data_IF_296825115357
#
_entry.id   IF_296825115357
#
_cell.length_a   1.000
_cell.length_b   1.000
_cell.length_c   1.000
_cell.angle_alpha   90.00
_cell.angle_beta   90.00
_cell.angle_gamma   90.00
#
_symmetry.space_group_name_H-M   'P 1'
#
loop_
_entity.id
_entity.type
_entity.pdbx_description
1 polymer ?
#
# COMPACT_ATOMS: atom_id res chain seq x y z
N UNK A 1 -19.64 -4.75 32.67
CA UNK A 1 -18.22 -5.91 32.90
C UNK A 1 -17.54 -5.74 31.64
N UNK A 2 -16.39 -5.23 31.65
CA UNK A 2 -15.64 -5.84 30.61
C UNK A 2 -15.67 -7.36 30.76
N UNK A 3 -15.52 -8.37 29.85
CA UNK A 3 -15.28 -9.89 30.32
C UNK A 3 -13.63 -9.75 30.66
N UNK A 4 -13.86 -10.88 31.81
CA UNK A 4 -12.28 -11.69 32.31
C UNK A 4 -11.77 -11.94 31.02
N UNK A 5 -10.58 -11.35 31.00
CA UNK A 5 -9.21 -11.91 29.89
C UNK A 5 -9.54 -13.62 29.76
N UNK A 6 -9.91 -14.19 31.10
CA UNK A 6 -9.59 -15.80 31.11
C UNK A 6 -11.30 -15.91 30.50
N UNK A 7 -12.23 -15.72 30.86
CA UNK A 7 -13.45 -15.62 30.16
C UNK A 7 -13.50 -15.37 28.53
N UNK A 8 -12.63 -14.90 28.08
CA UNK A 8 -12.74 -13.87 26.85
C UNK A 8 -11.65 -15.01 25.68
N UNK A 9 -11.01 -15.47 26.74
CA UNK A 9 -9.47 -16.41 25.65
C UNK A 9 -10.70 -18.06 25.77
N UNK A 10 -10.56 -18.14 27.19
CA UNK A 10 -11.48 -19.76 27.26
C UNK A 10 -12.59 -19.79 26.31
N UNK A 11 -13.18 -18.89 26.57
CA UNK A 11 -14.37 -18.94 25.34
C UNK A 11 -14.35 -19.35 23.73
N UNK A 12 -13.14 -18.81 23.21
CA UNK A 12 -12.36 -18.57 21.87
C UNK A 12 -11.44 -20.10 21.65
N UNK A 13 -11.13 -20.94 22.53
CA UNK A 13 -10.56 -21.59 22.31
C UNK A 13 -11.15 -22.86 22.86
N UNK A 14 -12.41 -22.76 23.87
CA UNK A 14 -13.39 -24.37 23.17
C UNK A 14 -14.12 -23.86 22.31
N UNK A 15 -14.36 -22.67 21.71
CA UNK A 15 -14.75 -22.81 20.20
C UNK A 15 -13.82 -23.58 19.12
N UNK A 16 -12.80 -23.33 18.58
CA UNK A 16 -11.78 -23.81 18.46
C UNK A 16 -11.62 -25.00 18.50
N UNK A 17 -11.57 -25.93 19.67
CA UNK A 17 -11.55 -27.05 20.07
C UNK A 17 -12.46 -27.74 19.21
N UNK A 18 -13.73 -27.18 19.48
CA UNK A 18 -15.17 -28.19 18.98
C UNK A 18 -15.37 -27.61 17.09
N UNK A 19 -14.50 -27.06 16.95
CA UNK A 19 -14.19 -27.26 15.34
C UNK A 19 -12.99 -27.83 15.24
N UNK A 20 -12.57 -28.36 15.86
CA UNK A 20 -11.18 -29.65 15.81
C UNK A 20 -9.97 -28.58 15.46
N UNK A 21 -9.92 -27.05 15.76
CA UNK A 21 -8.67 -27.03 15.71
C UNK A 21 -7.37 -26.92 16.74
N UNK A 22 -6.93 -27.92 17.25
CA UNK A 22 -6.01 -28.36 18.48
C UNK A 22 -5.11 -27.03 18.52
N UNK A 23 -4.18 -26.97 17.16
CA UNK A 23 -3.34 -26.38 16.87
C UNK A 23 -3.50 -24.91 17.47
N UNK A 24 -4.53 -24.15 17.06
CA UNK A 24 -4.75 -23.04 17.31
C UNK A 24 -4.26 -23.05 18.91
N UNK A 25 -5.20 -23.75 19.86
CA UNK A 25 -5.52 -24.02 21.00
C UNK A 25 -3.97 -23.73 21.79
N UNK A 26 -2.97 -24.52 20.90
CA UNK A 26 -1.56 -25.00 21.47
C UNK A 26 -1.20 -23.48 21.15
N UNK A 27 -1.65 -22.70 20.48
CA UNK A 27 -0.42 -21.69 19.56
C UNK A 27 -1.17 -20.30 21.08
N UNK A 28 -2.19 -20.06 21.68
CA UNK A 28 -2.13 -19.62 22.77
C UNK A 28 -1.73 -20.03 24.31
N UNK A 29 -0.99 -21.18 24.13
CA UNK A 29 -0.35 -21.88 25.44
C UNK A 29 -0.72 -22.84 25.91
N UNK A 30 -2.38 -23.30 25.88
CA UNK A 30 -2.97 -24.89 26.35
C UNK A 30 -1.49 -25.73 26.19
N UNK A 31 -2.12 -26.26 26.66
CA UNK A 31 -1.26 -28.15 26.83
C UNK A 31 -2.40 -29.04 26.65
N UNK A 32 -2.22 -29.66 25.72
CA UNK A 32 -3.30 -31.08 25.60
C UNK A 32 -3.51 -31.15 26.91
N UNK A 33 -3.08 -31.84 28.05
CA UNK A 33 -4.03 -32.04 29.10
C UNK A 33 -5.10 -30.97 29.83
N UNK A 34 -4.82 -29.57 29.64
CA UNK A 34 -5.45 -29.08 30.15
C UNK A 34 -6.37 -28.65 28.99
N UNK A 35 -6.41 -28.71 27.78
CA UNK A 35 -7.28 -28.70 26.64
C UNK A 35 -8.28 -29.93 26.55
N UNK A 36 -7.38 -31.58 27.35
CA UNK A 36 -8.55 -32.64 27.87
C UNK A 36 -9.53 -32.62 28.48
N UNK A 37 -9.12 -31.62 29.69
CA UNK A 37 -9.97 -30.92 30.60
C UNK A 37 -11.04 -30.38 30.09
N UNK A 38 -10.90 -29.49 29.70
CA UNK A 38 -11.39 -28.25 29.53
C UNK A 38 -12.47 -28.73 28.09
N UNK A 39 -12.20 -29.93 27.99
CA UNK A 39 -13.28 -30.58 27.00
C UNK A 39 -14.63 -31.13 27.42
N UNK A 40 -14.02 -31.63 28.84
CA UNK A 40 -14.93 -32.55 30.05
C UNK A 40 -15.50 -31.63 30.83
N UNK A 41 -15.50 -30.70 30.68
CA UNK A 41 -15.93 -29.60 32.09
C UNK A 41 -17.08 -29.42 31.22
N UNK A 42 -18.58 -29.91 32.61
CA UNK A 42 -19.45 -29.65 32.76
C UNK A 42 -19.61 -27.87 32.35
N UNK A 43 -21.06 -27.57 32.49
CA UNK A 43 -21.40 -25.66 31.87
C UNK A 43 -21.22 -25.07 33.22
N UNK A 44 -21.50 -25.83 34.85
CA UNK A 44 -21.59 -25.03 35.69
C UNK A 44 -20.29 -25.16 36.38
N UNK A 45 -19.41 -25.80 35.45
CA UNK A 45 -17.43 -25.73 36.25
C UNK A 45 -16.93 -24.91 34.58
N UNK A 46 -17.25 -24.76 33.88
CA UNK A 46 -17.09 -23.90 32.98
C UNK A 46 -17.41 -21.96 33.43
N UNK A 47 -18.41 -21.94 33.99
CA UNK A 47 -19.04 -20.98 34.42
C UNK A 47 -18.42 -20.80 35.68
N UNK A 48 -18.08 -21.18 36.87
CA UNK A 48 -16.59 -21.33 37.60
C UNK A 48 -15.49 -20.66 37.20
N UNK A 49 -14.27 -21.38 35.86
CA UNK A 49 -13.64 -21.25 35.99
C UNK A 49 -13.23 -19.82 35.10
N UNK A 50 -14.36 -19.67 34.26
CA UNK A 50 -14.47 -18.55 33.47
C UNK A 50 -14.61 -16.75 34.34
N UNK A 51 -15.67 -17.33 35.54
CA UNK A 51 -15.61 -15.90 36.07
C UNK A 51 -14.80 -16.49 37.69
N UNK A 52 -13.68 -16.95 37.70
CA UNK A 52 -12.60 -16.65 38.54
C UNK A 52 -11.71 -15.47 38.66
N UNK A 53 -11.65 -15.04 39.67
CA UNK A 53 -10.93 -13.78 39.90
C UNK A 53 -9.48 -13.45 39.82
N UNK A 54 -8.76 -15.36 40.10
CA UNK A 54 -7.83 -15.33 39.68
C UNK A 54 -7.53 -15.23 38.23
N UNK A 55 -6.67 -14.87 37.56
CA UNK A 55 -6.16 -14.46 36.38
C UNK A 55 -4.99 -15.39 36.02
N UNK A 56 -5.26 -16.10 35.30
CA UNK A 56 -4.21 -17.52 34.98
C UNK A 56 -3.83 -17.15 33.66
N UNK A 57 -4.34 -16.32 32.80
CA UNK A 57 -3.92 -16.02 31.35
C UNK A 57 -3.24 -14.47 31.39
N UNK A 58 -1.72 -14.24 31.03
CA UNK A 58 -1.20 -13.35 30.91
C UNK A 58 -0.85 -12.98 29.70
N UNK A 59 -1.09 -11.46 28.91
CA UNK A 59 -1.02 -11.36 27.53
C UNK A 59 0.38 -10.46 27.91
N UNK A 60 1.18 -10.86 26.82
CA UNK A 60 2.44 -10.42 26.80
C UNK A 60 2.35 -9.95 24.93
N UNK A 61 3.20 -8.12 24.93
CA UNK A 61 3.18 -7.93 23.80
C UNK A 61 4.32 -7.85 23.40
N UNK A 62 4.97 -8.31 22.26
CA UNK A 62 5.99 -7.75 21.69
C UNK A 62 5.98 -6.86 20.80
N UNK A 63 6.03 -5.98 21.79
CA UNK A 63 6.66 -4.25 21.45
C UNK A 63 7.74 -3.76 20.27
N UNK A 64 8.45 -4.46 19.69
CA UNK A 64 9.26 -5.23 18.85
C UNK A 64 9.07 -5.09 17.48
N UNK A 65 8.25 -6.27 17.46
CA UNK A 65 7.51 -6.87 16.17
C UNK A 65 6.36 -5.82 16.01
N UNK A 66 5.64 -5.43 17.03
CA UNK A 66 4.42 -4.38 17.18
C UNK A 66 4.79 -2.96 16.08
N UNK A 67 6.48 -2.69 16.95
CA UNK A 67 6.46 -1.41 15.75
C UNK A 67 6.70 -1.58 14.84
N UNK A 68 7.68 -2.32 14.00
CA UNK A 68 7.91 -3.27 13.00
C UNK A 68 6.78 -3.32 11.85
N UNK A 69 5.67 -4.07 12.37
CA UNK A 69 4.89 -4.30 11.57
C UNK A 69 3.86 -2.75 11.26
N UNK A 70 4.09 -1.91 12.38
CA UNK A 70 3.39 -0.66 12.34
C UNK A 70 4.02 0.34 10.89
N UNK A 71 5.81 0.17 11.05
CA UNK A 71 6.31 0.55 10.28
C UNK A 71 5.95 0.43 8.84
N UNK A 72 5.98 -1.22 8.60
CA UNK A 72 5.65 -1.39 7.32
C UNK A 72 4.44 -1.08 6.57
N UNK A 73 3.17 -1.29 7.80
CA UNK A 73 2.23 -0.86 7.60
C UNK A 73 1.68 0.63 7.49
N UNK A 74 2.73 1.56 7.21
CA UNK A 74 2.34 2.94 7.05
C UNK A 74 3.19 3.27 5.67
N UNK A 75 4.29 2.15 5.36
CA UNK A 75 5.13 2.25 3.90
C UNK A 75 4.43 1.65 3.24
N UNK A 76 3.43 0.59 3.65
CA UNK A 76 2.27 0.19 2.55
C UNK A 76 1.43 1.41 1.95
N UNK A 77 0.92 1.52 3.37
CA UNK A 77 -0.09 2.98 2.81
C UNK A 77 0.19 4.16 2.02
N UNK A 78 1.51 4.31 2.10
CA UNK A 78 1.98 5.60 1.12
C UNK A 78 2.44 5.11 -0.24
N UNK A 79 3.03 4.01 -0.43
CA UNK A 79 3.04 2.98 -1.65
C UNK A 79 1.13 3.00 -2.41
N UNK A 80 0.80 2.68 -1.83
CA UNK A 80 -0.62 2.63 -2.19
C UNK A 80 -1.29 3.91 -2.48
N UNK A 81 -1.08 5.14 -1.51
CA UNK A 81 -1.33 6.39 -2.29
C UNK A 81 -0.76 6.63 -3.43
N UNK A 82 0.37 6.97 -3.24
CA UNK A 82 1.11 6.80 -4.61
C UNK A 82 1.13 6.57 -5.83
N UNK A 83 0.20 5.19 -6.24
CA UNK A 83 0.17 4.29 -6.54
C UNK A 83 -1.55 4.94 -7.65
N UNK A 84 -2.15 5.61 -6.27
CA UNK A 84 -3.76 6.13 -6.71
C UNK A 84 -3.82 7.09 -7.10
N UNK A 85 -3.05 7.78 -6.92
CA UNK A 85 -2.49 9.24 -6.89
C UNK A 85 -1.72 9.00 -8.38
N UNK A 86 -0.72 8.32 -9.00
CA UNK A 86 -0.06 8.43 -9.53
C UNK A 86 -1.41 7.79 -11.24
N UNK A 87 -2.46 6.88 -10.34
CA UNK A 87 -3.33 6.71 -11.59
C UNK A 87 -4.31 7.79 -11.80
N UNK A 88 -5.02 8.36 -10.96
CA UNK A 88 -5.62 9.56 -11.05
C UNK A 88 -5.00 10.84 -11.86
N UNK A 89 -4.21 10.62 -12.20
CA UNK A 89 -2.97 11.81 -12.86
C UNK A 89 -2.69 11.06 -14.59
N UNK A 90 -3.65 10.11 -14.58
CA UNK A 90 -3.44 9.39 -16.23
C UNK A 90 -2.64 8.91 -16.68
N UNK A 91 -1.62 8.42 -15.27
CA UNK A 91 -0.54 7.11 -15.53
C UNK A 91 -0.87 5.93 -16.36
N UNK A 92 -0.34 5.85 -17.73
CA UNK A 92 -0.29 4.46 -18.42
C UNK A 92 0.36 3.37 -17.89
N UNK A 93 -0.36 2.17 -18.50
CA UNK A 93 0.04 0.90 -17.70
C UNK A 93 1.42 0.48 -18.31
N UNK A 94 2.17 1.55 -18.90
CA UNK A 94 3.80 0.86 -19.49
C UNK A 94 4.26 2.04 -18.03
N UNK A 95 3.68 2.98 -18.01
CA UNK A 95 4.49 3.88 -16.40
C UNK A 95 3.95 3.44 -15.34
N UNK A 96 2.71 2.52 -14.98
CA UNK A 96 2.40 1.94 -13.81
C UNK A 96 3.07 0.29 -13.45
N UNK A 97 3.14 -0.10 -14.42
CA UNK A 97 4.17 -1.29 -14.72
C UNK A 97 5.80 -0.93 -14.35
N UNK A 98 6.36 -0.04 -15.00
CA UNK A 98 7.71 0.71 -14.61
C UNK A 98 7.70 1.14 -13.40
N UNK A 99 6.90 1.84 -12.32
CA UNK A 99 7.09 2.08 -11.47
C UNK A 99 7.04 1.81 -10.25
N UNK A 100 5.45 1.07 -10.35
CA UNK A 100 4.85 -0.33 -9.45
C UNK A 100 4.68 -1.29 -9.70
N UNK A 101 5.56 -1.85 -10.99
CA UNK A 101 5.26 -3.64 -11.17
C UNK A 101 3.85 -3.73 -11.61
N UNK A 102 2.86 -3.20 -11.67
CA UNK A 102 1.71 -3.24 -11.77
C UNK A 102 1.22 -3.79 -12.99
N UNK A 103 0.78 -4.86 -12.80
CA UNK A 103 -0.11 -5.39 -14.32
C UNK A 103 -0.90 -4.72 -14.90
N UNK A 104 -1.89 -4.97 -16.49
CA UNK A 104 -2.52 -4.26 -16.92
C UNK A 104 -3.77 -4.69 -16.19
N UNK A 105 -4.30 -5.83 -15.75
CA UNK A 105 -5.56 -6.30 -14.78
C UNK A 105 -5.85 -5.55 -13.52
N UNK A 106 -4.40 -5.78 -13.10
CA UNK A 106 -4.73 -4.10 -11.55
C UNK A 106 -4.70 -3.05 -11.99
N UNK A 107 -3.90 -2.31 -12.86
CA UNK A 107 -4.17 -1.23 -13.26
C UNK A 107 -5.66 -0.94 -13.66
N UNK A 108 -6.07 -2.04 -14.77
CA UNK A 108 -7.52 -1.83 -15.01
C UNK A 108 -8.84 -1.79 -14.18
N UNK A 109 -8.72 -2.91 -13.15
CA UNK A 109 -9.39 -2.95 -11.90
C UNK A 109 -9.44 -1.61 -11.07
N UNK A 110 -8.16 -1.00 -10.67
CA UNK A 110 -8.28 -0.17 -9.78
C UNK A 110 -8.79 1.21 -10.53
N UNK A 111 -8.21 1.37 -11.60
CA UNK A 111 -8.90 2.41 -12.32
C UNK A 111 -10.33 2.64 -12.38
N UNK A 112 -11.17 1.10 -12.42
CA UNK A 112 -12.84 0.89 -12.18
C UNK A 112 -13.01 1.68 -10.62
N UNK A 113 -11.85 1.30 -9.87
CA UNK A 113 -12.47 1.28 -8.35
C UNK A 113 -12.60 2.62 -8.25
N UNK A 114 -11.28 3.36 -8.29
CA UNK A 114 -10.78 5.03 -8.46
C UNK A 114 -12.05 6.17 -9.51
N UNK A 115 -12.58 5.40 -10.07
CA UNK A 115 -14.02 6.36 -10.68
C UNK A 115 -13.11 6.53 -11.79
N UNK A 116 -11.77 6.64 -12.74
CA UNK A 116 -11.07 7.26 -13.03
C UNK A 116 -11.36 6.53 -14.60
N UNK A 117 -12.11 7.66 -15.71
CA UNK A 117 -12.15 7.20 -17.32
C UNK A 117 -11.00 8.13 -17.55
N UNK A 118 -10.41 7.06 -18.44
CA UNK A 118 -9.18 7.71 -19.75
C UNK A 118 -9.85 7.58 -21.24
N UNK A 119 -9.79 9.08 -21.82
CA UNK A 119 -9.60 9.18 -23.49
C UNK A 119 -9.32 7.77 -24.05
N UNK A 120 -10.51 7.21 -24.54
CA UNK A 120 -9.76 6.24 -25.88
C UNK A 120 -9.62 7.07 -26.65
N UNK A 121 -7.33 6.73 -27.01
CA UNK A 121 -6.88 7.19 -28.18
C UNK A 121 -5.73 7.18 -27.91
N UNK A 122 -5.00 8.23 -29.04
CA UNK A 122 -2.93 8.32 -28.48
C UNK A 122 -3.32 9.49 -27.49
N UNK A 123 -2.50 9.68 -26.39
CA UNK A 123 -2.25 10.50 -25.64
C UNK A 123 -2.27 11.69 -26.36
N UNK A 124 -2.60 12.95 -26.24
CA UNK A 124 -2.28 14.44 -27.06
C UNK A 124 -1.20 14.95 -26.30
N UNK A 125 -0.30 15.00 -27.68
CA UNK A 125 0.76 16.39 -27.81
C UNK A 125 -0.01 17.50 -27.09
N UNK A 126 1.16 17.66 -26.03
CA UNK A 126 0.61 18.49 -25.55
C UNK A 126 1.28 20.00 -26.86
N UNK A 127 0.65 21.36 -26.53
CA UNK A 127 1.44 22.54 -26.98
C UNK A 127 2.41 22.95 -26.25
N UNK A 128 3.37 23.76 -27.34
CA UNK A 128 4.41 24.04 -27.26
C UNK A 128 4.70 24.92 -25.55
N UNK A 129 3.88 25.17 -25.45
CA UNK A 129 3.64 26.20 -24.31
C UNK A 129 3.65 25.42 -23.22
N UNK A 130 2.36 24.54 -22.92
CA UNK A 130 2.76 23.33 -21.90
C UNK A 130 4.09 22.44 -21.95
N UNK A 131 4.67 22.11 -22.94
CA UNK A 131 6.15 21.73 -23.01
C UNK A 131 7.18 22.16 -22.59
N UNK A 132 7.36 23.41 -22.45
CA UNK A 132 8.32 24.51 -22.19
C UNK A 132 7.80 24.53 -20.82
N UNK A 133 6.66 24.51 -20.04
CA UNK A 133 5.97 24.56 -18.78
C UNK A 133 6.45 23.26 -17.62
N UNK A 134 6.52 22.47 -18.53
CA UNK A 134 6.95 20.57 -17.87
C UNK A 134 7.88 20.96 -17.47
N UNK A 135 9.20 21.42 -18.69
CA UNK A 135 10.52 21.44 -18.71
C UNK A 135 10.67 22.28 -17.76
N UNK A 136 10.14 23.35 -17.60
CA UNK A 136 10.67 24.54 -16.57
C UNK A 136 10.14 23.93 -15.22
N UNK A 137 9.01 23.42 -14.76
CA UNK A 137 8.87 22.75 -13.36
C UNK A 137 9.84 21.77 -12.96
N UNK A 138 9.80 20.60 -13.99
CA UNK A 138 11.02 19.53 -13.43
C UNK A 138 12.44 20.28 -13.11
N UNK A 139 12.63 21.16 -14.22
CA UNK A 139 13.60 21.66 -14.08
C UNK A 139 14.50 22.57 -12.30
N UNK A 140 12.85 22.64 -11.72
CA UNK A 140 13.22 23.17 -9.91
C UNK A 140 13.56 21.75 -8.80
N UNK A 141 13.22 21.03 -9.33
CA UNK A 141 13.48 20.06 -8.43
C UNK A 141 14.04 19.06 -9.06
N UNK A 142 14.83 18.90 -10.10
CA UNK A 142 15.28 17.98 -11.08
C UNK A 142 15.82 16.49 -10.25
N UNK A 143 15.47 15.39 -10.23
CA UNK A 143 15.75 14.18 -9.92
C UNK A 143 17.09 13.87 -10.88
N UNK A 144 18.29 13.07 -10.11
CA UNK A 144 19.35 12.81 -11.16
C UNK A 144 18.98 11.65 -11.64
N UNK A 145 18.04 10.95 -11.34
CA UNK A 145 17.99 9.62 -11.92
C UNK A 145 16.29 9.59 -12.21
N UNK A 146 15.71 9.52 -13.23
CA UNK A 146 14.48 9.54 -13.93
C UNK A 146 13.66 7.78 -13.51
N UNK A 147 14.38 7.01 -12.98
CA UNK A 147 13.90 5.77 -12.82
C UNK A 147 13.66 5.77 -11.20
N UNK A 148 13.57 6.70 -10.30
CA UNK A 148 13.59 6.53 -9.03
C UNK A 148 12.11 7.03 -8.91
N UNK A 149 11.41 6.94 -7.65
CA UNK A 149 10.71 7.12 -6.97
C UNK A 149 9.93 8.60 -6.50
N UNK A 150 11.34 9.02 -6.97
CA UNK A 150 11.63 10.37 -6.09
C UNK A 150 11.33 11.66 -7.66
N UNK A 151 11.87 10.94 -8.82
CA UNK A 151 11.25 11.14 -9.73
C UNK A 151 9.91 11.38 -10.82
N UNK A 152 9.35 10.22 -10.32
CA UNK A 152 8.36 10.32 -10.27
C UNK A 152 7.28 11.21 -9.08
N UNK A 153 7.75 11.19 -8.21
CA UNK A 153 7.08 12.44 -7.36
C UNK A 153 7.21 13.56 -7.70
N UNK A 154 8.06 13.88 -8.32
CA UNK A 154 8.42 15.31 -8.86
C UNK A 154 7.59 15.46 -10.59
N UNK A 155 7.72 14.12 -10.82
CA UNK A 155 6.37 14.36 -11.98
C UNK A 155 4.62 14.26 -11.70
N UNK A 156 4.47 13.24 -10.75
CA UNK A 156 3.31 13.54 -10.46
C UNK A 156 3.16 15.40 -9.70
N UNK A 157 3.64 16.04 -8.98
CA UNK A 157 3.87 17.39 -8.76
C UNK A 157 3.49 18.23 -9.69
N UNK A 158 4.59 17.87 -10.74
CA UNK A 158 4.56 19.10 -12.01
C UNK A 158 2.64 18.39 -13.04
N UNK A 159 2.87 17.18 -12.64
CA UNK A 159 1.42 16.96 -13.35
C UNK A 159 0.37 17.65 -12.69
N UNK A 160 -0.32 17.71 -11.26
CA UNK A 160 -0.69 18.34 -10.57
C UNK A 160 -0.84 19.89 -10.22
N UNK A 161 -0.01 20.26 -10.59
CA UNK A 161 0.40 22.25 -11.08
C UNK A 161 -0.07 22.38 -12.11
N UNK A 162 -0.28 21.35 -13.25
CA UNK A 162 -0.72 22.30 -14.59
C UNK A 162 -2.04 20.86 -14.92
N UNK A 163 -2.67 20.67 -13.85
CA UNK A 163 -3.92 19.86 -13.95
C UNK A 163 -5.54 21.06 -13.22
N UNK A 164 -4.87 22.17 -13.21
CA UNK A 164 -5.66 22.95 -12.56
C UNK A 164 -6.64 23.82 -14.06
N UNK A 165 -5.35 23.58 -15.23
CA UNK A 165 -6.21 23.79 -16.74
C UNK A 165 -7.12 23.16 -17.45
N UNK A 166 -7.88 23.70 -18.06
CA UNK A 166 -9.45 23.14 -18.85
C UNK A 166 -8.60 22.06 -19.65
N UNK A 167 -7.34 21.89 -20.34
CA UNK A 167 -6.88 20.74 -21.03
C UNK A 167 -5.40 20.33 -20.23
N UNK A 168 -5.49 19.94 -19.01
CA UNK A 168 -4.21 19.59 -18.03
C UNK A 168 -3.56 18.68 -18.58
N UNK A 169 -2.52 18.64 -18.84
CA UNK A 169 -1.43 17.44 -19.31
C UNK A 169 -1.85 16.35 -18.29
N UNK A 170 -1.89 14.54 -18.84
CA UNK A 170 -1.91 13.59 -18.00
C UNK A 170 -0.36 13.10 -17.58
N UNK A 171 -0.20 12.30 -16.40
CA UNK A 171 1.05 11.96 -15.68
C UNK A 171 1.56 11.42 -17.36
N UNK A 172 1.28 10.30 -17.93
CA UNK A 172 1.84 9.52 -19.18
C UNK A 172 2.35 10.47 -20.04
N UNK A 173 1.77 11.83 -20.02
CA UNK A 173 2.45 12.65 -21.22
C UNK A 173 3.53 13.75 -20.45
N UNK A 174 3.56 13.65 -19.25
CA UNK A 174 4.50 14.70 -18.24
C UNK A 174 6.12 13.55 -18.61
N UNK A 175 5.75 12.47 -18.15
CA UNK A 175 6.53 11.73 -18.55
C UNK A 175 7.33 11.19 -19.58
N UNK A 176 6.40 11.04 -20.77
CA UNK A 176 7.42 10.82 -21.62
C UNK A 176 8.13 12.19 -22.35
N UNK A 177 7.50 13.51 -21.91
CA UNK A 177 8.42 14.62 -22.88
C UNK A 177 9.24 14.98 -21.89
N UNK A 178 9.27 14.89 -20.02
CA UNK A 178 10.53 14.65 -19.10
C UNK A 178 12.08 13.83 -20.03
N UNK A 179 11.13 12.87 -20.20
CA UNK A 179 12.13 11.49 -20.86
C UNK A 179 12.93 11.30 -21.70
N UNK A 180 11.96 12.20 -23.42
CA UNK A 180 12.48 12.65 -24.70
C UNK A 180 13.64 13.91 -24.00
N UNK A 181 13.18 14.89 -23.31
CA UNK A 181 14.30 16.42 -22.63
C UNK A 181 15.53 16.27 -22.27
N UNK A 182 15.49 14.99 -21.41
CA UNK A 182 16.57 14.38 -20.99
C UNK A 182 17.57 13.37 -21.74
N UNK A 183 17.18 12.89 -22.75
CA UNK A 183 18.10 12.09 -23.86
C UNK A 183 18.33 13.05 -25.01
N UNK A 184 17.86 14.37 -25.27
CA UNK A 184 17.75 15.34 -26.11
C UNK A 184 19.20 15.99 -25.41
N UNK A 185 19.15 16.38 -24.09
CA UNK A 185 20.13 16.69 -23.53
C UNK A 185 21.62 15.99 -23.31
N UNK A 186 21.38 14.52 -22.93
CA UNK A 186 22.32 13.94 -22.65
C UNK A 186 22.83 13.94 -24.28
N UNK A 187 22.37 13.47 -25.66
CA UNK A 187 22.81 13.43 -26.67
C UNK A 187 24.03 14.63 -27.21
N UNK A 188 23.12 16.21 -27.02
CA UNK A 188 24.04 16.75 -26.75
C UNK A 188 24.78 17.41 -26.16
N UNK A 189 25.29 17.04 -25.14
CA UNK A 189 26.69 16.49 -24.40
C UNK A 189 27.64 15.84 -24.86
N UNK A 190 27.27 14.92 -25.54
CA UNK A 190 28.37 13.86 -26.15
C UNK A 190 28.39 14.37 -27.37
N UNK A 191 27.75 14.84 -27.90
CA UNK A 191 28.49 15.58 -29.54
C UNK A 191 29.29 16.62 -29.53
N UNK A 192 28.77 17.69 -28.29
CA UNK A 192 30.05 18.48 -28.39
C UNK A 192 31.36 18.15 -26.90
N UNK A 193 31.49 17.07 -27.04
CA UNK A 193 32.76 16.35 -26.38
C UNK A 193 33.79 15.48 -27.47
N UNK A 194 33.89 15.66 -28.49
CA UNK A 194 34.80 14.95 -29.68
C UNK A 194 34.67 16.25 -30.89
#
# INVERSE_FOLDING_TARGET
>A
MIPSLNYAVLTHALAALKDGNFHYCETLGFTFDELNALNHLSLDELFIVSRVSAQFMAVTVRHDVLQQILALSRKEALRQQQINRAIRLGGSIALLHHFFGLTSNEVCTRRRLLGVTIPYGRTPIPDEAIDAEIWRLWQKNRAENLETPDALEVMMQVTEALSSREEGPSLTVVWNRITLCEKEALNRRTSHAG
#
